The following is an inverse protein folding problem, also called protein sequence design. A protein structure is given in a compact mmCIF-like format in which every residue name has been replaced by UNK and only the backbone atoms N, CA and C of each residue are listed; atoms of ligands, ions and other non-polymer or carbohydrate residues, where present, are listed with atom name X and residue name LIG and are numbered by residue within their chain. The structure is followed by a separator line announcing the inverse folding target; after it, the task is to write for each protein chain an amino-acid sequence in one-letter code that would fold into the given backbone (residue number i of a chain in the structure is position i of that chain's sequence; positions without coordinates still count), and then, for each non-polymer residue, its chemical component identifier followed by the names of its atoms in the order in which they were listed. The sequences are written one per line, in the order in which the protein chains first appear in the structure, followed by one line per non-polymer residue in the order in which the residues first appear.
data_IF_584927721343
#
_entry.id   IF_584927721343
#
_cell.length_a   1.000
_cell.length_b   1.000
_cell.length_c   1.000
_cell.angle_alpha   90.00
_cell.angle_beta   90.00
_cell.angle_gamma   90.00
#
_symmetry.space_group_name_H-M   'P 1'
#
loop_
_entity.id
_entity.type
_entity.pdbx_description
1 polymer ?
#
# COMPACT_ATOMS: atom_id res chain seq x y z
N UNK A 1 42.31 21.84 -12.33
CA UNK A 1 40.68 21.08 -12.01
C UNK A 1 39.97 22.40 -11.79
N UNK A 2 38.81 22.11 -13.03
CA UNK A 2 37.97 23.52 -12.89
C UNK A 2 36.95 23.95 -10.96
N UNK A 3 36.93 24.48 -10.83
CA UNK A 3 36.01 25.01 -9.97
C UNK A 3 34.95 24.11 -9.37
N UNK A 4 34.17 24.52 -10.55
CA UNK A 4 32.87 23.73 -10.93
C UNK A 4 32.76 22.53 -11.13
N UNK A 5 33.59 21.93 -11.65
CA UNK A 5 34.02 20.37 -11.93
C UNK A 5 34.10 19.59 -10.43
N UNK A 6 34.52 20.22 -9.72
CA UNK A 6 35.10 20.15 -8.29
C UNK A 6 34.04 20.23 -7.39
N UNK A 7 33.18 21.23 -7.49
CA UNK A 7 31.72 21.44 -7.17
C UNK A 7 30.68 20.24 -7.28
N UNK A 8 30.55 20.19 -8.92
CA UNK A 8 30.01 19.09 -8.92
C UNK A 8 29.94 17.74 -8.58
N UNK A 9 31.00 17.31 -8.67
CA UNK A 9 31.45 15.90 -8.10
C UNK A 9 31.65 15.67 -6.48
N UNK A 10 31.97 16.51 -6.15
CA UNK A 10 31.25 16.76 -4.30
C UNK A 10 29.73 16.72 -4.27
N UNK A 11 28.94 17.67 -4.87
CA UNK A 11 27.68 17.62 -4.88
C UNK A 11 27.15 15.87 -5.68
N UNK A 12 27.47 15.47 -6.62
CA UNK A 12 27.44 13.84 -6.53
C UNK A 12 27.83 13.04 -5.64
N UNK A 13 28.89 13.26 -4.67
CA UNK A 13 29.59 12.60 -3.67
C UNK A 13 28.18 12.50 -2.69
N UNK A 14 27.90 13.27 -2.05
CA UNK A 14 26.97 13.58 -1.26
C UNK A 14 25.73 13.08 -1.78
N UNK A 15 25.35 13.20 -2.78
CA UNK A 15 23.94 12.25 -2.72
C UNK A 15 24.23 11.13 -3.05
N UNK A 16 25.18 10.76 -3.85
CA UNK A 16 25.12 9.10 -3.59
C UNK A 16 25.68 8.47 -2.12
N UNK A 17 26.11 9.52 -1.60
CA UNK A 17 26.23 9.21 0.32
C UNK A 17 24.74 9.07 0.81
N UNK A 18 24.37 10.08 0.63
CA UNK A 18 23.01 10.17 1.36
C UNK A 18 21.77 8.95 0.67
N UNK A 19 22.26 8.79 -0.40
CA UNK A 19 21.19 7.39 -0.97
C UNK A 19 22.12 6.07 -0.52
N UNK A 20 22.82 6.19 -0.40
CA UNK A 20 23.25 4.67 0.26
C UNK A 20 23.33 4.67 1.93
N UNK A 21 23.15 6.47 2.52
CA UNK A 21 22.94 5.92 3.55
C UNK A 21 21.33 5.68 4.02
N UNK A 22 20.38 6.50 3.41
CA UNK A 22 18.91 6.12 3.91
C UNK A 22 18.82 4.81 3.36
N UNK A 23 19.55 4.01 2.45
CA UNK A 23 18.98 2.54 1.83
C UNK A 23 19.82 1.57 2.64
N UNK A 24 20.85 1.86 3.34
CA UNK A 24 21.73 0.97 4.18
C UNK A 24 20.91 1.22 5.92
N UNK A 25 20.26 2.74 6.30
CA UNK A 25 19.65 2.48 7.32
C UNK A 25 18.70 1.99 7.61
N UNK A 26 17.89 1.53 6.71
CA UNK A 26 16.26 1.35 5.90
C UNK A 26 15.43 2.49 6.65
N UNK A 27 15.93 3.76 6.75
CA UNK A 27 14.97 5.08 7.65
C UNK A 27 13.69 4.92 6.44
N UNK A 28 13.95 4.90 5.22
CA UNK A 28 12.80 5.29 4.23
C UNK A 28 13.23 4.35 2.88
N UNK A 29 12.28 3.94 2.60
CA UNK A 29 11.45 3.43 1.17
C UNK A 29 10.27 2.97 1.08
N UNK A 30 9.41 4.24 0.44
CA UNK A 30 8.32 4.53 0.55
C UNK A 30 7.72 3.34 -0.20
N UNK A 31 8.79 2.15 -0.90
CA UNK A 31 7.77 1.36 -1.37
C UNK A 31 8.16 0.19 -0.48
N UNK A 32 8.90 -0.29 0.81
CA UNK A 32 8.91 -0.75 1.52
C UNK A 32 7.91 -1.45 1.96
N UNK A 33 6.65 -1.58 1.71
CA UNK A 33 5.36 -2.06 1.80
C UNK A 33 4.97 -2.66 0.65
N UNK A 34 5.37 -2.13 -0.48
CA UNK A 34 4.76 -2.63 -1.64
C UNK A 34 6.06 -3.31 -2.54
N UNK A 35 5.45 -4.04 -3.50
CA UNK A 35 6.52 -4.80 -4.61
C UNK A 35 5.99 -4.37 -6.27
N UNK A 36 6.93 -4.32 -6.87
CA UNK A 36 6.10 -4.84 -8.29
C UNK A 36 5.48 -5.86 -8.41
N UNK A 37 4.49 -6.11 -9.01
CA UNK A 37 3.48 -7.83 -9.25
C UNK A 37 3.27 -7.47 -11.38
N UNK A 38 3.84 -8.77 -11.47
CA UNK A 38 3.95 -8.56 -13.01
C UNK A 38 2.50 -10.24 -13.08
N UNK A 39 2.03 -10.18 -12.10
CA UNK A 39 0.64 -11.10 -12.50
C UNK A 39 -0.53 -10.72 -12.90
N UNK A 40 -1.22 -9.70 -12.58
CA UNK A 40 -2.49 -9.36 -12.73
C UNK A 40 -2.57 -7.11 -11.96
N UNK A 41 -1.49 -6.80 -11.14
CA UNK A 41 -1.73 -5.57 -10.66
C UNK A 41 -0.22 -4.97 -11.17
N UNK A 42 -0.36 -3.76 -10.89
CA UNK A 42 1.09 -3.05 -11.39
C UNK A 42 2.14 -3.18 -9.62
N UNK A 43 1.33 -3.23 -8.64
CA UNK A 43 2.01 -3.34 -7.22
C UNK A 43 1.23 -4.29 -6.68
N UNK A 44 1.88 -4.66 -5.67
CA UNK A 44 1.10 -5.84 -4.86
C UNK A 44 1.61 -5.40 -3.19
N UNK A 45 1.32 -5.57 -1.67
CA UNK A 45 1.53 -5.52 -0.87
C UNK A 45 3.06 -6.80 -0.43
N UNK A 46 3.88 -6.01 -0.15
CA UNK A 46 5.01 -7.22 0.39
C UNK A 46 4.95 -7.61 1.88
N UNK A 47 4.20 -9.46 1.20
CA UNK A 47 3.88 -9.91 2.37
C UNK A 47 5.12 -9.75 4.07
N UNK A 48 4.75 -9.04 4.91
CA UNK A 48 5.26 -9.34 6.10
C UNK A 48 6.23 -8.25 6.15
N UNK A 49 6.07 -6.95 5.36
CA UNK A 49 7.08 -6.16 5.17
C UNK A 49 6.52 -5.21 6.39
N UNK A 50 7.48 -4.25 7.25
CA UNK A 50 7.32 -3.50 8.35
C UNK A 50 6.84 -1.52 8.14
N UNK A 51 5.59 -1.57 8.06
CA UNK A 51 5.25 0.10 7.71
C UNK A 51 5.96 0.72 8.98
N UNK A 52 6.08 2.30 8.78
CA UNK A 52 7.16 3.41 9.17
C UNK A 52 6.07 3.35 10.81
N UNK A 53 4.42 2.67 10.82
CA UNK A 53 4.23 2.94 12.08
C UNK A 53 4.07 1.55 12.99
N UNK A 54 4.85 1.10 12.49
CA UNK A 54 5.32 -0.44 13.38
C UNK A 54 4.46 -1.67 12.64
N UNK A 55 3.30 -1.53 12.06
CA UNK A 55 2.30 -2.67 11.89
C UNK A 55 3.21 -3.35 10.94
N UNK A 56 3.45 -4.67 11.31
CA UNK A 56 3.72 -5.56 10.02
C UNK A 56 2.04 -6.10 8.69
N UNK A 57 2.88 -5.42 7.95
CA UNK A 57 1.33 -5.99 7.13
C UNK A 57 1.16 -7.65 7.24
N UNK A 58 0.19 -8.23 6.70
CA UNK A 58 -0.03 -9.82 6.57
C UNK A 58 0.93 -10.72 5.95
N UNK A 59 -0.02 -11.93 5.66
CA UNK A 59 1.03 -13.14 4.91
C UNK A 59 0.46 -13.01 3.18
N UNK A 60 -0.47 -12.07 3.36
CA UNK A 60 -0.48 -11.69 1.74
C UNK A 60 -0.46 -10.22 1.01
N UNK A 61 0.10 -9.63 2.26
CA UNK A 61 0.66 -8.12 1.98
C UNK A 61 0.07 -7.02 2.04
N UNK A 62 -1.17 -7.22 2.65
CA UNK A 62 -2.31 -6.20 3.30
C UNK A 62 -2.01 -5.91 4.59
N UNK A 63 -2.38 -4.72 4.73
CA UNK A 63 -2.63 -3.72 5.69
C UNK A 63 -3.54 -4.13 6.76
N UNK A 64 -3.31 -5.78 7.67
CA UNK A 64 -4.54 -6.23 8.06
C UNK A 64 -3.94 -7.70 8.74
N UNK A 65 -4.52 -7.58 10.10
CA UNK A 65 -4.63 -8.96 10.56
C UNK A 65 -4.67 -10.32 9.55
N UNK A 66 -3.98 -11.39 9.86
CA UNK A 66 -4.09 -12.78 9.26
C UNK A 66 -5.73 -13.10 9.22
N UNK A 67 -5.99 -13.53 7.54
CA UNK A 67 -7.59 -13.59 7.80
C UNK A 67 -7.44 -14.82 6.69
N UNK A 68 -8.46 -15.93 6.69
CA UNK A 68 -9.01 -17.13 5.92
C UNK A 68 -9.23 -16.88 4.37
N UNK A 69 -8.92 -17.19 3.83
CA UNK A 69 -9.41 -17.36 2.44
C UNK A 69 -11.04 -18.21 2.44
N UNK A 70 -11.11 -18.78 3.52
CA UNK A 70 -12.19 -19.40 3.84
C UNK A 70 -12.75 -18.80 4.63
N UNK A 71 -14.53 -18.61 4.52
CA UNK A 71 -15.34 -17.78 5.28
C UNK A 71 -15.92 -18.35 6.53
N UNK A 72 -15.83 -17.83 7.81
CA UNK A 72 -16.19 -18.97 8.62
C UNK A 72 -17.90 -18.70 8.46
N UNK A 73 -18.49 -19.72 8.82
CA UNK A 73 -20.35 -20.30 8.77
C UNK A 73 -20.90 -18.78 9.72
N UNK A 74 -21.87 -17.92 9.17
CA UNK A 74 -22.22 -17.07 9.86
C UNK A 74 -21.75 -15.77 10.37
N UNK A 75 -20.68 -15.50 9.17
CA UNK A 75 -19.89 -14.35 9.41
C UNK A 75 -19.74 -13.63 8.17
N UNK A 76 -20.94 -12.44 8.46
CA UNK A 76 -20.94 -11.66 7.12
C UNK A 76 -19.68 -10.69 6.75
N UNK A 77 -19.11 -11.19 5.56
CA UNK A 77 -17.47 -10.71 4.82
C UNK A 77 -17.70 -9.52 4.27
N UNK A 78 -16.87 -8.15 4.72
CA UNK A 78 -17.09 -6.48 3.82
C UNK A 78 -15.21 -7.12 3.57
N UNK A 79 -15.25 -6.66 2.48
CA UNK A 79 -14.04 -6.30 1.71
C UNK A 79 -13.83 -5.11 1.26
N UNK A 80 -12.90 -4.36 1.54
CA UNK A 80 -12.29 -2.72 1.03
C UNK A 80 -11.09 -2.78 -0.11
N UNK A 81 -11.63 -2.65 -1.16
CA UNK A 81 -10.61 -1.96 -2.30
C UNK A 81 -10.56 -0.80 -2.43
N UNK A 82 -8.95 -0.07 -2.86
CA UNK A 82 -8.68 0.44 -2.76
C UNK A 82 -7.25 1.27 -2.88
N UNK A 83 -6.81 2.60 -2.79
CA UNK A 83 -5.65 2.96 -3.04
C UNK A 83 -4.65 2.97 -1.70
N UNK A 84 -3.97 3.96 -1.31
CA UNK A 84 -2.82 4.50 -0.57
C UNK A 84 -4.16 4.85 0.79
N UNK A 85 -5.38 5.60 0.56
CA UNK A 85 -6.39 5.78 1.64
C UNK A 85 -7.14 4.61 2.21
N UNK A 86 -7.15 3.65 1.12
CA UNK A 86 -8.13 2.23 1.89
C UNK A 86 -6.65 1.57 2.45
N UNK A 87 -5.56 1.40 2.00
CA UNK A 87 -4.42 0.96 2.62
C UNK A 87 -4.31 1.86 4.28
N UNK A 88 -4.39 2.90 4.06
CA UNK A 88 -4.43 3.62 5.84
C UNK A 88 -2.60 4.42 5.75
N UNK A 89 -2.55 5.52 5.74
CA UNK A 89 -0.98 6.36 6.40
C UNK A 89 -1.22 6.55 8.04
N UNK A 90 -2.25 5.85 8.32
CA UNK A 90 -1.99 5.94 10.10
C UNK A 90 -2.17 4.65 10.80
N UNK A 91 -1.39 4.84 11.91
CA UNK A 91 -1.24 3.54 12.59
C UNK A 91 -2.35 2.56 12.05
N UNK A 92 -2.63 0.86 12.07
CA UNK A 92 -3.23 0.29 12.09
C UNK A 92 -4.90 0.51 12.99
N UNK A 93 -4.46 0.72 14.15
CA UNK A 93 -6.17 0.93 14.79
C UNK A 93 -6.99 2.26 14.87
N UNK A 94 -6.31 2.62 13.99
CA UNK A 94 -6.82 4.27 13.70
C UNK A 94 -7.38 4.44 11.76
N UNK A 95 -6.94 3.30 11.10
CA UNK A 95 -7.57 3.44 9.67
C UNK A 95 -9.36 3.12 9.44
N UNK A 96 -9.49 3.72 8.89
CA UNK A 96 -11.02 3.62 9.10
C UNK A 96 -11.65 2.09 8.70
N UNK A 97 -10.61 1.52 8.20
CA UNK A 97 -11.15 0.06 7.71
C UNK A 97 -11.45 -0.94 9.09
N UNK A 98 -10.26 -0.97 10.02
CA UNK A 98 -10.07 -1.43 11.48
C UNK A 98 -11.36 -0.78 12.17
N UNK A 99 -11.24 0.73 12.10
CA UNK A 99 -12.58 1.58 12.57
C UNK A 99 -14.01 1.01 12.82
N UNK A 100 -13.97 0.89 10.97
CA UNK A 100 -15.36 0.15 10.38
C UNK A 100 -15.21 -1.01 11.18
N UNK A 101 -14.90 -2.27 11.14
CA UNK A 101 -15.00 -3.38 11.90
C UNK A 101 -15.14 -3.29 13.48
N UNK A 102 -14.33 -2.34 13.82
CA UNK A 102 -14.61 -2.36 15.38
C UNK A 102 -16.14 -1.52 15.44
N UNK A 103 -16.78 -0.51 14.92
CA UNK A 103 -18.04 -0.19 15.39
C UNK A 103 -19.30 -1.21 14.42
N UNK A 104 -18.79 -1.71 13.49
CA UNK A 104 -19.78 -2.87 13.36
C UNK A 104 -19.75 -4.83 14.53
N UNK A 105 -18.46 -4.88 15.44
CA UNK A 105 -18.40 -5.61 16.24
C UNK A 105 -19.26 -4.88 17.35
N UNK A 106 -19.28 -3.79 18.00
CA UNK A 106 -20.05 -3.12 18.89
C UNK A 106 -21.20 -3.39 18.87
N UNK A 107 -21.80 -2.64 17.30
CA UNK A 107 -23.10 -3.08 17.24
C UNK A 107 -23.67 -4.06 16.99
N UNK A 108 -22.91 -5.57 17.19
CA UNK A 108 -23.42 -6.82 17.58
C UNK A 108 -23.38 -7.56 16.06
N UNK A 109 -22.98 -6.94 14.74
CA UNK A 109 -23.06 -7.47 13.62
C UNK A 109 -21.38 -8.54 13.31
N UNK A 110 -21.93 -9.73 13.59
CA UNK A 110 -20.73 -11.37 13.18
C UNK A 110 -20.04 -10.95 11.57
N UNK A 111 -19.20 -9.99 11.91
CA UNK A 111 -19.22 -9.14 10.54
C UNK A 111 -17.54 -9.68 10.56
N UNK A 112 -16.80 -9.74 9.58
CA UNK A 112 -15.22 -9.24 9.25
C UNK A 112 -14.76 -8.20 8.25
N UNK A 113 -14.34 -7.73 8.20
CA UNK A 113 -13.60 -6.22 7.35
C UNK A 113 -12.22 -6.33 6.95
N UNK A 114 -12.18 -6.90 5.42
CA UNK A 114 -10.51 -7.19 5.21
C UNK A 114 -10.54 -5.90 4.28
N UNK A 115 -9.34 -5.62 4.77
CA UNK A 115 -8.90 -4.38 3.98
C UNK A 115 -7.39 -4.73 2.70
N UNK A 116 -8.13 -4.92 1.74
CA UNK A 116 -7.51 -4.89 0.48
C UNK A 116 -7.01 -3.64 -0.28
N UNK A 117 -6.71 -2.60 0.72
CA UNK A 117 -5.76 -1.78 0.04
C UNK A 117 -4.26 -1.34 0.02
N UNK A 118 -4.23 -0.92 -1.67
CA UNK A 118 -3.09 -1.10 -1.78
C UNK A 118 -2.52 0.18 -2.37
N UNK A 119 -1.53 0.71 -1.64
CA UNK A 119 -0.70 1.66 -2.27
C UNK A 119 -0.25 2.39 -3.46
N UNK A 120 -0.88 3.39 -4.54
CA UNK A 120 -0.47 3.13 -5.63
C UNK A 120 -1.50 2.85 -6.84
N UNK A 121 -2.22 1.67 -6.43
CA UNK A 121 -3.46 1.51 -7.01
C UNK A 121 -4.24 2.13 -7.46
N UNK A 122 -5.10 1.98 -8.51
CA UNK A 122 -6.06 2.32 -9.05
C UNK A 122 -7.50 1.64 -9.68
N UNK A 123 -8.30 2.19 -9.85
CA UNK A 123 -9.62 1.85 -10.49
C UNK A 123 -9.59 0.29 -11.37
N UNK A 124 -8.64 0.28 -11.98
CA UNK A 124 -7.90 -0.84 -13.02
C UNK A 124 -7.61 -1.95 -12.09
N UNK A 125 -6.35 -1.73 -10.91
CA UNK A 125 -6.14 -2.27 -10.17
C UNK A 125 -7.55 -2.94 -8.80
N UNK A 126 -8.20 -2.41 -9.04
CA UNK A 126 -9.17 -2.85 -8.24
C UNK A 126 -9.66 -3.77 -8.41
N UNK A 127 -10.46 -3.37 -9.72
CA UNK A 127 -10.73 -4.32 -10.80
C UNK A 127 -10.11 -5.91 -10.37
N UNK A 128 -8.89 -5.26 -10.93
CA UNK A 128 -8.17 -6.74 -10.71
C UNK A 128 -7.71 -7.44 -9.94
N UNK A 129 -8.17 -7.02 -8.88
CA UNK A 129 -7.66 -7.80 -7.21
C UNK A 129 -9.08 -8.34 -6.50
N UNK A 130 -10.22 -7.66 -7.72
CA UNK A 130 -11.46 -8.38 -6.82
C UNK A 130 -11.31 -9.79 -7.79
N UNK A 131 -10.76 -9.58 -8.98
CA UNK A 131 -11.46 -10.80 -10.08
C UNK A 131 -10.86 -11.37 -9.64
N UNK A 132 -9.19 -11.34 -9.22
CA UNK A 132 -8.50 -12.54 -9.33
C UNK A 132 -8.03 -12.98 -7.53
N UNK A 133 -8.49 -11.98 -6.39
CA UNK A 133 -8.63 -12.64 -5.01
C UNK A 133 -9.72 -12.58 -4.37
N UNK A 134 -10.16 -10.89 -4.69
CA UNK A 134 -11.67 -10.84 -3.57
C UNK A 134 -12.59 -11.65 -3.75
N UNK A 135 -13.11 -12.06 -5.29
CA UNK A 135 -14.02 -13.05 -5.12
C UNK A 135 -13.96 -14.95 -4.75
N UNK A 136 -12.42 -14.55 -4.51
CA UNK A 136 -12.49 -16.25 -3.93
C UNK A 136 -12.22 -16.37 -2.26
N UNK A 137 -12.25 -14.85 -1.62
CA UNK A 137 -12.56 -14.49 -0.56
C UNK A 137 -14.00 -14.75 0.00
N UNK A 138 -14.84 -14.83 -1.07
CA UNK A 138 -16.58 -14.98 -0.44
C UNK A 138 -16.96 -13.85 -0.02
N UNK A 139 -17.06 -12.85 -0.45
CA UNK A 139 -17.20 -11.55 0.09
C UNK A 139 -18.85 -11.64 0.20
N UNK A 140 -19.82 -10.95 1.16
CA UNK A 140 -21.28 -10.48 1.20
C UNK A 140 -21.33 -8.96 0.44
N UNK A 141 -20.14 -8.25 0.82
CA UNK A 141 -20.59 -6.98 0.64
C UNK A 141 -18.88 -6.54 0.13
N UNK A 142 -18.70 -5.57 -0.98
CA UNK A 142 -17.80 -4.95 -1.61
C UNK A 142 -17.52 -3.45 -0.64
N UNK A 143 -16.95 -3.22 -0.40
CA UNK A 143 -16.45 -1.43 -0.01
C UNK A 143 -15.84 -1.16 -1.13
N UNK A 144 -15.90 -0.32 -2.39
CA UNK A 144 -14.90 0.18 -3.47
C UNK A 144 -14.63 1.97 -2.65
N UNK A 145 -13.40 2.02 -2.46
CA UNK A 145 -12.60 3.53 -1.78
C UNK A 145 -12.05 3.86 -3.11
N UNK A 146 -12.70 5.07 -3.59
CA UNK A 146 -12.32 6.12 -4.68
C UNK A 146 -11.82 7.08 -4.50
N UNK A 147 -10.27 7.12 -4.52
CA UNK A 147 -10.05 8.97 -4.34
C UNK A 147 -10.46 9.54 -5.80
N UNK A 148 -11.16 10.63 -5.23
CA UNK A 148 -11.88 11.58 -6.48
C UNK A 148 -10.44 12.17 -6.92
N UNK A 149 -9.53 12.64 -6.05
CA UNK A 149 -7.79 13.37 -6.45
C UNK A 149 -7.45 12.50 -7.64
N UNK A 150 -7.38 11.65 -7.67
CA UNK A 150 -6.44 10.06 -8.56
C UNK A 150 -6.72 9.74 -9.35
N UNK A 151 -7.86 8.54 -8.81
CA UNK A 151 -8.28 7.72 -9.43
C UNK A 151 -8.73 7.65 -10.87
N UNK A 152 -9.12 8.50 -11.23
CA UNK A 152 -10.03 9.27 -12.27
C UNK A 152 -9.15 9.79 -13.16
N UNK A 153 -7.69 10.81 -13.12
CA UNK A 153 -6.54 11.30 -13.59
C UNK A 153 -5.67 10.68 -13.62
N UNK A 154 -5.33 9.13 -13.31
CA UNK A 154 -4.36 8.23 -13.39
C UNK A 154 -4.58 7.18 -14.04
N UNK A 155 -5.89 6.90 -14.67
CA UNK A 155 -6.41 5.90 -15.04
C UNK A 155 -4.79 4.57 -16.03
N UNK A 156 -3.57 4.92 -15.87
CA UNK A 156 -2.80 4.22 -17.10
C UNK A 156 -1.45 4.40 -17.02
N UNK A 157 -1.00 5.57 -16.93
CA UNK A 157 0.25 6.21 -16.98
C UNK A 157 0.97 6.59 -15.64
N UNK A 158 1.22 6.08 -14.47
CA UNK A 158 1.71 6.59 -13.82
C UNK A 158 3.56 6.54 -14.05
N UNK A 159 3.93 7.69 -14.52
CA UNK A 159 5.59 7.69 -14.58
C UNK A 159 6.33 7.34 -13.48
N UNK A 160 6.93 6.16 -13.74
CA UNK A 160 8.17 5.62 -12.63
C UNK A 160 9.60 6.37 -12.72
N UNK A 161 9.31 7.65 -12.74
CA UNK A 161 10.48 8.47 -13.01
C UNK A 161 11.06 8.68 -11.20
N UNK A 162 10.64 7.95 -10.13
CA UNK A 162 11.16 7.88 -8.71
C UNK A 162 11.58 6.41 -8.17
N UNK A 163 11.26 5.31 -9.14
CA UNK A 163 11.91 4.07 -8.79
C UNK A 163 13.28 4.10 -8.77
N UNK A 164 14.20 4.81 -9.16
CA UNK A 164 15.67 4.84 -9.26
C UNK A 164 16.45 5.50 -7.86
N UNK A 165 15.55 6.43 -7.28
CA UNK A 165 16.27 7.03 -5.86
C UNK A 165 14.83 7.19 -5.07
N UNK A 166 15.76 6.69 -4.26
CA UNK A 166 14.72 6.63 -2.66
C UNK A 166 14.30 8.05 -1.86
N UNK A 167 15.57 9.08 -2.00
CA UNK A 167 16.06 10.01 -1.61
C UNK A 167 14.99 11.14 -2.50
N UNK A 168 15.29 10.81 -4.03
CA UNK A 168 14.24 12.26 -4.35
C UNK A 168 12.43 11.54 -4.53
N UNK A 169 12.05 10.78 -3.73
CA UNK A 169 10.49 10.32 -3.72
C UNK A 169 10.12 11.51 -2.19
N UNK A 170 10.86 11.74 -1.58
CA UNK A 170 10.85 12.63 -0.37
C UNK A 170 10.31 14.12 -0.84
N UNK A 171 10.38 14.65 -2.20
CA UNK A 171 10.69 15.98 -2.20
C UNK A 171 9.43 16.68 -3.13
N UNK A 172 8.61 15.94 -3.64
CA UNK A 172 6.84 15.77 -3.84
C UNK A 172 6.14 15.29 -3.13
#
# INVERSE_FOLDING_TARGET
MNRWAIAAATAAGLFIALEAGVRICGLVDPLCVTMPDDTYMRYRGKPHAREFNGFRLNSRGYKDVEFGSVKKPGVFRIIGLGDSYTYGAVPYRYGYMTLLEDELETAGCGCEVLNLGVPAAGPVDYLSLFVNEGLSLGPDMVLLNLYLGDDFYHGGTRFRLYSWSVAATWIN
#
